data_IF_900881764252
#
_entry.id   IF_900881764252
#
_cell.length_a   1.000
_cell.length_b   1.000
_cell.length_c   1.000
_cell.angle_alpha   90.00
_cell.angle_beta   90.00
_cell.angle_gamma   90.00
#
_symmetry.space_group_name_H-M   'P 1'
#
loop_
_entity.id
_entity.type
_entity.pdbx_description
1 polymer ?
#
# COMPACT_ATOMS: atom_id res chain seq x y z
N UNK A 1 10.33 -7.62 -25.74
CA UNK A 1 9.37 -6.78 -25.12
C UNK A 1 7.76 -7.52 -24.01
N UNK A 2 7.29 -8.70 -23.93
CA UNK A 2 6.10 -9.05 -23.64
C UNK A 2 6.63 -9.28 -21.93
N UNK A 3 7.53 -9.58 -21.41
CA UNK A 3 7.77 -10.05 -20.35
C UNK A 3 8.35 -8.36 -19.22
N UNK A 4 8.11 -7.39 -20.00
CA UNK A 4 8.25 -5.97 -19.33
C UNK A 4 7.28 -5.36 -18.72
N UNK A 5 5.95 -5.61 -19.58
CA UNK A 5 4.54 -5.00 -19.01
C UNK A 5 3.60 -6.02 -18.37
N UNK A 6 4.44 -7.16 -18.00
CA UNK A 6 3.47 -7.72 -17.27
C UNK A 6 2.96 -7.37 -16.01
N UNK A 7 3.96 -6.70 -15.31
CA UNK A 7 3.53 -5.78 -13.67
C UNK A 7 2.16 -4.63 -14.58
N UNK A 8 2.26 -3.79 -15.58
CA UNK A 8 0.34 -3.27 -15.44
C UNK A 8 -0.21 -4.09 -15.49
N UNK A 9 -0.52 -5.60 -16.08
CA UNK A 9 -1.53 -6.44 -16.02
C UNK A 9 -1.90 -6.71 -14.53
N UNK A 10 -1.09 -6.16 -13.61
CA UNK A 10 -1.29 -6.47 -12.32
C UNK A 10 -1.94 -5.31 -11.84
N UNK A 11 -1.69 -4.22 -12.26
CA UNK A 11 -1.74 -2.74 -12.07
C UNK A 11 -3.67 -2.41 -11.38
N UNK A 12 -4.57 -3.35 -12.23
CA UNK A 12 -6.16 -3.31 -12.51
C UNK A 12 -6.40 -4.35 -11.25
N UNK A 13 -5.44 -5.43 -11.37
CA UNK A 13 -6.17 -6.26 -9.77
C UNK A 13 -5.36 -5.72 -8.37
N UNK A 14 -4.64 -4.82 -8.64
CA UNK A 14 -3.74 -4.18 -7.53
C UNK A 14 -5.12 -2.93 -6.57
N UNK A 15 -5.68 -2.70 -7.63
CA UNK A 15 -6.93 -1.52 -7.44
C UNK A 15 -8.14 -1.84 -7.38
N UNK A 16 -8.43 -3.19 -7.61
CA UNK A 16 -9.54 -4.03 -7.56
C UNK A 16 -9.21 -4.38 -5.45
N UNK A 17 -8.08 -5.08 -5.36
CA UNK A 17 -7.90 -5.38 -4.50
C UNK A 17 -7.80 -4.47 -3.65
N UNK A 18 -7.80 -3.23 -3.39
CA UNK A 18 -7.38 -1.84 -2.74
C UNK A 18 -9.13 -1.86 -2.42
N UNK A 19 -10.04 -1.82 -3.16
CA UNK A 19 -11.38 -1.76 -2.75
C UNK A 19 -11.94 -3.02 -2.15
N UNK A 20 -11.59 -4.14 -2.50
CA UNK A 20 -12.12 -5.19 -1.77
C UNK A 20 -11.73 -5.58 -0.39
N UNK A 21 -10.52 -5.46 0.11
CA UNK A 21 -9.43 -5.84 0.99
C UNK A 21 -10.03 -4.98 2.44
N UNK A 22 -10.50 -3.65 2.10
CA UNK A 22 -10.79 -3.20 3.24
C UNK A 22 -12.77 -3.29 3.62
N UNK A 23 -13.37 -3.62 2.58
CA UNK A 23 -14.68 -3.97 3.03
C UNK A 23 -14.96 -5.52 3.12
N UNK A 24 -14.03 -6.30 3.32
CA UNK A 24 -13.56 -7.91 3.71
C UNK A 24 -13.20 -7.77 5.38
N UNK A 25 -12.37 -6.70 5.18
CA UNK A 25 -11.96 -6.77 6.90
C UNK A 25 -13.05 -6.10 7.73
N UNK A 26 -13.74 -4.67 7.15
CA UNK A 26 -15.05 -4.20 7.62
C UNK A 26 -15.61 -5.78 8.21
N UNK A 27 -16.12 -6.01 7.43
CA UNK A 27 -17.38 -7.33 7.09
C UNK A 27 -16.73 -8.36 8.59
N UNK A 28 -15.17 -8.70 8.44
CA UNK A 28 -14.87 -9.63 9.46
C UNK A 28 -14.75 -9.07 10.86
N UNK A 29 -14.66 -7.85 11.06
CA UNK A 29 -14.57 -7.26 12.56
C UNK A 29 -16.12 -6.96 12.99
N UNK A 30 -17.09 -6.50 12.09
CA UNK A 30 -17.98 -6.29 12.18
C UNK A 30 -18.69 -7.73 12.73
N UNK A 31 -18.71 -9.05 12.15
CA UNK A 31 -19.21 -10.27 12.72
C UNK A 31 -18.34 -10.92 13.87
N UNK A 32 -17.08 -9.88 14.18
CA UNK A 32 -17.02 -10.26 15.89
C UNK A 32 -15.54 -11.50 15.41
N UNK A 33 -15.40 -11.39 14.12
CA UNK A 33 -14.45 -12.22 14.06
C UNK A 33 -12.81 -11.67 14.22
N UNK A 34 -12.81 -10.15 14.30
CA UNK A 34 -11.59 -9.77 14.61
C UNK A 34 -11.90 -8.51 15.41
N UNK A 35 -12.07 -9.08 17.04
CA UNK A 35 -12.11 -7.83 17.95
C UNK A 35 -11.31 -6.91 18.15
N UNK A 36 -11.18 -6.23 16.90
CA UNK A 36 -10.37 -4.46 16.78
C UNK A 36 -11.06 -3.48 17.99
N UNK A 37 -11.40 -3.69 19.59
CA UNK A 37 -11.89 -3.20 20.27
C UNK A 37 -10.80 -1.68 20.49
N UNK A 38 -11.16 -0.88 19.98
CA UNK A 38 -9.50 0.58 20.31
C UNK A 38 -9.48 0.88 21.63
N UNK A 39 -8.16 0.10 22.18
CA UNK A 39 -7.47 1.00 22.91
C UNK A 39 -6.50 1.43 21.97
N UNK A 40 -6.79 2.82 22.25
CA UNK A 40 -6.00 3.90 21.13
C UNK A 40 -4.31 4.32 20.77
N UNK A 41 -3.78 3.45 21.57
CA UNK A 41 -1.64 3.28 21.43
C UNK A 41 -2.09 1.98 20.71
N UNK A 42 -2.68 1.05 20.80
CA UNK A 42 -2.27 -0.42 19.64
C UNK A 42 -2.93 -0.05 18.59
N UNK A 43 -3.77 0.83 17.85
CA UNK A 43 -4.38 0.92 16.34
C UNK A 43 -3.25 1.87 15.46
N UNK A 44 -2.79 2.82 16.45
CA UNK A 44 -1.30 3.53 15.75
C UNK A 44 -0.32 2.59 15.15
N UNK A 45 0.13 2.18 15.99
CA UNK A 45 1.29 1.30 15.51
C UNK A 45 0.97 -0.16 14.21
N UNK A 46 -0.14 -0.52 14.76
CA UNK A 46 -0.81 -1.50 13.70
C UNK A 46 -1.34 -1.20 12.07
N UNK A 47 -1.93 0.27 12.09
CA UNK A 47 -2.01 0.97 11.07
C UNK A 47 -0.99 1.81 10.47
N UNK A 48 0.12 2.17 11.00
CA UNK A 48 1.51 2.70 10.72
C UNK A 48 2.42 1.55 9.74
N UNK A 49 2.51 0.53 10.85
CA UNK A 49 3.05 -1.08 10.34
C UNK A 49 2.28 -1.28 9.14
N UNK A 50 0.91 -1.56 9.41
CA UNK A 50 0.18 -2.31 7.88
C UNK A 50 0.09 -1.15 6.91
N UNK A 51 0.63 -0.02 7.09
CA UNK A 51 0.92 0.89 5.43
C UNK A 51 2.37 0.96 5.15
N UNK A 52 2.93 0.47 6.28
CA UNK A 52 4.41 0.28 5.44
C UNK A 52 4.69 -0.68 4.69
N UNK A 53 4.31 -1.98 5.65
CA UNK A 53 3.70 -3.40 4.78
C UNK A 53 3.42 -3.32 3.66
N UNK A 54 1.60 -2.40 2.92
CA UNK A 54 1.75 -2.72 2.13
C UNK A 54 2.52 -1.57 1.15
N UNK A 55 3.01 -0.89 1.29
CA UNK A 55 3.86 -0.12 0.09
C UNK A 55 4.92 -1.01 0.23
N UNK A 56 5.60 -1.50 1.00
CA UNK A 56 6.84 -2.69 0.73
C UNK A 56 6.07 -3.71 -0.35
N UNK A 57 5.49 -4.21 -0.14
CA UNK A 57 5.00 -5.47 -0.77
C UNK A 57 4.19 -4.86 -2.25
N UNK A 58 3.05 -3.75 -2.29
CA UNK A 58 3.22 -3.01 -3.61
C UNK A 58 4.25 -3.36 -4.63
N UNK A 59 5.68 -2.81 -4.15
CA UNK A 59 6.54 -2.70 -4.80
C UNK A 59 7.62 -3.85 -5.20
N UNK A 60 7.78 -4.85 -4.34
CA UNK A 60 8.15 -5.77 -4.34
C UNK A 60 7.45 -7.00 -5.01
N UNK A 61 6.26 -7.07 -5.09
CA UNK A 61 5.61 -8.17 -5.97
C UNK A 61 5.92 -7.13 -7.54
N UNK A 62 5.67 -6.42 -7.62
CA UNK A 62 5.61 -5.39 -9.12
C UNK A 62 7.25 -6.12 -9.65
N UNK A 63 8.16 -5.72 -8.53
CA UNK A 63 9.60 -5.96 -9.01
C UNK A 63 9.69 -7.46 -9.49
N UNK A 64 9.17 -8.62 -8.89
CA UNK A 64 9.64 -10.12 -9.00
C UNK A 64 8.70 -10.30 -10.20
N UNK A 65 7.44 -10.02 -10.57
CA UNK A 65 6.67 -9.89 -12.31
C UNK A 65 7.68 -9.48 -13.67
N UNK A 66 8.34 -8.55 -12.83
CA UNK A 66 9.46 -8.25 -14.02
C UNK A 66 10.93 -8.39 -13.69
N UNK A 67 11.45 -10.01 -13.67
CA UNK A 67 12.73 -9.76 -13.25
C UNK A 67 13.51 -9.23 -14.20
N UNK A 68 13.27 -8.99 -15.55
CA UNK A 68 14.46 -8.75 -16.17
C UNK A 68 14.90 -7.19 -16.05
N UNK A 69 14.16 -6.43 -15.53
CA UNK A 69 14.19 -4.82 -15.46
C UNK A 69 13.80 -4.33 -13.86
N UNK A 70 14.11 -5.53 -12.61
CA UNK A 70 13.54 -5.14 -11.19
C UNK A 70 13.62 -3.80 -10.87
N UNK A 71 14.59 -3.34 -11.38
CA UNK A 71 15.27 -2.00 -11.18
C UNK A 71 14.17 -0.53 -11.66
N UNK A 72 14.21 -1.09 -12.88
CA UNK A 72 13.22 1.04 -13.19
C UNK A 72 11.82 0.01 -13.02
N UNK A 73 11.29 -1.01 -12.87
CA UNK A 73 9.94 -1.12 -12.69
C UNK A 73 9.95 -0.56 -10.76
N UNK A 74 10.63 -0.71 -10.16
CA UNK A 74 10.45 -0.64 -8.97
C UNK A 74 10.74 0.84 -8.67
N UNK A 75 11.75 1.71 -9.51
CA UNK A 75 11.21 3.11 -9.51
C UNK A 75 9.85 3.69 -9.96
N UNK A 76 9.17 3.22 -11.74
CA UNK A 76 8.51 3.35 -11.80
C UNK A 76 7.14 3.27 -10.86
N UNK A 77 7.41 2.24 -10.10
CA UNK A 77 6.14 1.90 -8.87
C UNK A 77 6.04 2.73 -7.81
N UNK A 78 7.48 2.96 -7.66
CA UNK A 78 7.53 4.03 -6.30
C UNK A 78 6.98 5.41 -7.04
N UNK A 79 7.38 5.81 -7.79
CA UNK A 79 6.85 7.01 -9.27
C UNK A 79 5.14 7.14 -8.40
N UNK A 80 4.50 6.22 -9.20
CA UNK A 80 3.51 5.67 -9.04
C UNK A 80 2.81 5.89 -7.28
N UNK A 81 3.22 5.23 -6.50
CA UNK A 81 3.09 5.31 -4.91
C UNK A 81 3.09 6.96 -4.70
N UNK A 82 4.03 7.42 -5.02
CA UNK A 82 4.11 9.11 -4.91
C UNK A 82 2.77 9.32 -4.82
N UNK A 83 2.58 9.70 -6.05
CA UNK A 83 1.34 10.45 -6.65
C UNK A 83 0.10 9.80 -5.98
N UNK A 84 -0.51 8.35 -5.84
CA UNK A 84 -1.23 7.58 -5.07
C UNK A 84 -1.14 8.17 -3.63
N UNK A 85 -0.13 8.11 -3.00
CA UNK A 85 -0.31 8.88 -1.35
C UNK A 85 -0.24 10.32 -1.44
N UNK A 86 0.40 10.86 -2.56
CA UNK A 86 0.41 12.36 -2.63
C UNK A 86 -1.58 12.82 -2.74
N UNK A 87 -2.07 12.04 -3.56
CA UNK A 87 -3.83 12.38 -3.42
C UNK A 87 -3.94 11.97 -2.34
N UNK A 88 -4.14 10.58 -1.51
CA UNK A 88 -4.35 10.08 -0.18
C UNK A 88 -4.49 11.22 0.74
N UNK A 89 -3.14 11.84 0.95
CA UNK A 89 -2.90 12.62 2.32
C UNK A 89 -3.78 13.87 1.51
N UNK A 90 -3.65 14.66 0.59
CA UNK A 90 -4.97 15.50 0.44
C UNK A 90 -5.84 15.34 0.79
N UNK A 91 -6.59 14.19 0.54
CA UNK A 91 -8.19 14.09 0.29
C UNK A 91 -8.55 13.69 1.82
N UNK A 92 -7.55 12.53 2.87
CA UNK A 92 -7.55 12.34 4.30
C UNK A 92 -7.61 13.70 5.26
N UNK A 93 -6.58 14.75 4.85
CA UNK A 93 -6.32 15.63 5.35
C UNK A 93 -7.72 16.83 5.04
N UNK A 94 -8.31 16.79 3.85
CA UNK A 94 -9.68 17.73 3.72
C UNK A 94 -11.16 16.89 4.40
N UNK A 95 -10.69 16.07 4.54
CA UNK A 95 -11.84 15.51 5.71
C UNK A 95 -11.76 15.36 6.96
N UNK A 96 -10.38 16.10 7.66
CA UNK A 96 -10.17 15.99 8.92
C UNK A 96 -9.24 15.34 9.86
N UNK A 97 -8.85 13.88 9.11
CA UNK A 97 -8.71 12.70 9.30
C UNK A 97 -7.02 12.68 8.92
N UNK A 98 -6.72 13.17 9.76
CA UNK A 98 -5.45 13.94 10.25
C UNK A 98 -4.26 12.83 10.26
N UNK A 99 -4.99 11.68 11.47
CA UNK A 99 -3.90 11.08 11.49
C UNK A 99 -3.77 9.72 10.26
N UNK A 100 -5.12 9.56 9.61
CA UNK A 100 -5.18 8.88 8.18
C UNK A 100 -4.21 9.49 7.20
N UNK A 101 -3.90 10.59 6.81
CA UNK A 101 -3.26 11.24 6.00
C UNK A 101 -1.60 10.29 6.57
N UNK A 102 -1.31 10.80 8.18
CA UNK A 102 0.00 10.97 8.25
C UNK A 102 0.57 8.93 8.22
N UNK A 103 -0.71 8.09 8.17
CA UNK A 103 -0.11 6.66 8.25
C UNK A 103 0.00 6.37 6.84
N UNK A 104 -0.39 7.03 5.62
CA UNK A 104 -0.10 7.01 4.08
C UNK A 104 1.59 7.44 3.92
N UNK A 105 2.02 8.25 4.83
CA UNK A 105 3.23 8.50 4.43
C UNK A 105 4.41 6.87 5.22
N UNK A 106 3.81 6.38 5.99
CA UNK A 106 4.36 5.00 6.25
C UNK A 106 4.65 4.08 5.14
N UNK A 107 3.34 3.75 4.37
CA UNK A 107 3.49 3.71 2.66
C UNK A 107 4.95 3.88 1.62
N UNK A 108 4.89 5.07 1.97
CA UNK A 108 6.38 5.59 0.70
C UNK A 108 7.45 5.09 1.08
N UNK A 109 7.84 5.18 2.95
CA UNK A 109 8.99 4.72 3.55
C UNK A 109 9.14 2.72 3.10
N UNK A 110 8.03 2.04 3.09
CA UNK A 110 7.91 0.89 2.60
C UNK A 110 8.17 0.67 0.98
N UNK A 111 7.30 1.38 0.45
CA UNK A 111 7.91 1.50 -1.05
C UNK A 111 9.07 1.81 -1.12
N UNK A 112 9.87 2.73 -0.54
CA UNK A 112 11.11 2.91 -1.29
C UNK A 112 12.52 2.19 -0.54
N UNK A 113 11.93 1.65 0.92
CA UNK A 113 13.15 0.41 0.73
C UNK A 113 12.68 -0.39 0.06
N UNK A 114 11.51 -1.08 -0.06
CA UNK A 114 11.52 -2.47 -1.45
C UNK A 114 12.02 -2.11 -3.16
N UNK A 115 11.95 -0.48 -3.13
CA UNK A 115 12.55 -0.03 -4.52
C UNK A 115 13.97 -0.52 -4.44
N UNK A 116 14.88 -0.31 -3.36
CA UNK A 116 16.22 -0.17 -3.50
C UNK A 116 16.58 -1.46 -2.74
N UNK A 117 16.31 -2.04 -2.32
CA UNK A 117 16.53 -3.46 -1.44
C UNK A 117 15.68 -5.18 -1.91
N UNK A 118 16.27 -6.02 -2.26
CA UNK A 118 15.95 -7.39 -2.42
C UNK A 118 15.20 -7.62 -1.39
N UNK A 119 14.19 -7.15 -1.03
CA UNK A 119 13.97 -8.10 0.36
C UNK A 119 13.36 -9.12 0.69
#
# INVERSE_FOLDING_TARGET
MINLLRWIAILPLAIISAIVIPIVLRLLTYIGLFNYRGEELSSFFVELSSSFVMGAIFVYVGKQIAPSNKMIVGKILFIISIFIVGSLFVFNWQLGEKLAAFYSLALLVGAYLSMNYDV
#
